data_IF_485408235693
#
_entry.id   IF_485408235693
#
_cell.length_a   1.000
_cell.length_b   1.000
_cell.length_c   1.000
_cell.angle_alpha   90.00
_cell.angle_beta   90.00
_cell.angle_gamma   90.00
#
_symmetry.space_group_name_H-M   'P 1'
#
loop_
_entity.id
_entity.type
_entity.pdbx_description
1 polymer ?
#
# COMPACT_ATOMS: atom_id res chain seq x y z
N UNK A 1 5.30 -17.97 10.52
CA UNK A 1 5.07 -16.90 9.71
C UNK A 1 5.03 -15.77 10.53
N UNK A 2 5.33 -14.43 10.08
CA UNK A 2 5.11 -12.78 10.69
C UNK A 2 4.39 -12.66 11.02
N UNK A 3 3.93 -11.62 12.03
CA UNK A 3 2.80 -11.35 12.71
C UNK A 3 1.66 -10.40 11.59
N UNK A 4 3.11 -9.58 11.19
CA UNK A 4 2.76 -8.51 10.28
C UNK A 4 3.59 -9.19 8.67
N UNK A 5 2.23 -8.09 7.82
CA UNK A 5 2.61 -7.83 6.53
C UNK A 5 2.32 -6.54 6.08
N UNK A 6 3.39 -6.43 5.50
CA UNK A 6 3.44 -4.69 4.54
C UNK A 6 3.63 -4.92 2.99
N UNK A 7 2.57 -4.39 2.43
CA UNK A 7 2.45 -4.38 1.27
C UNK A 7 2.39 -3.40 0.45
N UNK A 8 3.79 -3.24 -0.93
CA UNK A 8 3.46 -2.02 -1.07
C UNK A 8 3.02 -2.55 -2.73
N UNK A 9 1.61 -1.36 -2.90
CA UNK A 9 0.94 -1.50 -4.14
C UNK A 9 1.97 -0.54 -5.30
N UNK A 10 1.19 -0.70 -6.55
CA UNK A 10 1.30 0.47 -7.62
C UNK A 10 1.92 -0.02 -8.85
N UNK A 11 2.25 1.05 -9.47
CA UNK A 11 2.94 0.29 -10.92
C UNK A 11 3.94 1.09 -11.27
N UNK A 12 4.96 0.58 -11.13
CA UNK A 12 6.88 1.43 -11.12
C UNK A 12 6.84 2.33 -12.48
N UNK A 13 5.68 2.09 -13.30
CA UNK A 13 5.87 2.66 -15.05
C UNK A 13 4.93 4.04 -14.98
N UNK A 14 4.36 4.08 -13.87
CA UNK A 14 3.31 5.07 -14.07
C UNK A 14 3.75 6.45 -12.83
N UNK A 15 5.11 6.49 -12.65
CA UNK A 15 5.44 7.66 -11.83
C UNK A 15 5.15 7.70 -10.39
N UNK A 16 4.50 8.28 -9.97
CA UNK A 16 3.96 8.42 -8.51
C UNK A 16 2.91 7.23 -8.12
N UNK A 17 2.00 6.46 -9.00
CA UNK A 17 1.65 5.47 -8.97
C UNK A 17 2.50 4.39 -8.04
N UNK A 18 4.16 4.23 -7.88
CA UNK A 18 5.16 4.04 -7.58
C UNK A 18 5.47 4.08 -5.95
N UNK A 19 4.67 5.17 -5.74
CA UNK A 19 5.44 5.13 -4.25
C UNK A 19 4.83 4.33 -3.16
N UNK A 20 3.67 3.60 -3.17
CA UNK A 20 3.74 2.24 -2.15
C UNK A 20 4.68 1.24 -2.50
N UNK A 21 5.12 0.97 -3.83
CA UNK A 21 6.62 -0.14 -4.36
C UNK A 21 7.70 0.34 -3.47
N UNK A 22 7.97 1.73 -3.61
CA UNK A 22 9.02 2.83 -3.37
C UNK A 22 9.57 2.31 -1.75
N UNK A 23 7.83 2.67 -1.02
CA UNK A 23 7.88 2.66 0.76
C UNK A 23 8.62 0.78 0.89
N UNK A 24 7.93 0.10 0.53
CA UNK A 24 7.90 -1.68 0.53
C UNK A 24 9.61 -1.76 0.25
N UNK A 25 10.21 -1.18 -0.27
CA UNK A 25 11.61 -1.63 -1.27
C UNK A 25 12.49 -1.18 -0.08
N UNK A 26 12.50 0.17 0.19
CA UNK A 26 13.04 0.61 1.69
C UNK A 26 12.50 -0.12 2.66
N UNK A 27 11.73 -0.32 3.22
CA UNK A 27 11.66 -1.36 4.20
C UNK A 27 12.29 -2.64 4.05
N UNK A 28 12.21 -3.26 2.95
CA UNK A 28 12.66 -4.22 2.67
C UNK A 28 14.40 -4.82 2.84
N UNK A 29 15.22 -3.45 3.51
CA UNK A 29 16.05 -3.33 3.43
C UNK A 29 16.21 -3.21 5.13
N UNK A 30 15.24 -2.82 5.78
CA UNK A 30 15.36 -2.49 7.27
C UNK A 30 15.16 -4.00 8.04
N UNK A 31 16.49 -4.46 8.88
CA UNK A 31 16.18 -5.32 9.63
C UNK A 31 14.93 -5.17 10.89
N UNK A 32 15.04 -4.01 11.76
CA UNK A 32 14.02 -3.08 12.86
C UNK A 32 12.56 -3.68 11.77
N UNK A 33 12.28 -4.03 10.78
CA UNK A 33 11.12 -4.26 10.32
C UNK A 33 10.91 -5.57 9.38
N UNK A 34 12.11 -5.93 9.10
CA UNK A 34 11.90 -7.33 8.49
C UNK A 34 12.25 -8.36 9.28
N UNK A 35 12.62 -8.30 10.91
CA UNK A 35 12.45 -9.21 11.69
C UNK A 35 11.18 -9.46 12.31
N UNK A 36 9.98 -8.71 11.95
CA UNK A 36 8.66 -8.95 12.31
C UNK A 36 7.29 -9.10 11.48
N UNK A 37 8.26 -8.21 10.34
CA UNK A 37 7.23 -8.07 8.98
C UNK A 37 7.72 -9.18 7.98
N UNK A 38 6.80 -9.24 7.18
CA UNK A 38 7.20 -10.19 5.63
C UNK A 38 6.57 -8.76 4.89
N UNK A 39 7.70 -8.27 4.01
CA UNK A 39 7.41 -7.02 3.09
C UNK A 39 7.90 -7.40 1.76
N UNK A 40 6.80 -7.15 0.58
CA UNK A 40 6.87 -7.32 -0.88
C UNK A 40 5.87 -6.37 -1.07
N UNK A 41 6.19 -6.58 -2.47
CA UNK A 41 5.37 -5.43 -3.49
C UNK A 41 4.38 -6.62 -4.62
N UNK A 42 3.25 -5.98 -4.43
CA UNK A 42 2.34 -6.58 -5.22
C UNK A 42 1.95 -6.13 -6.83
N UNK A 43 2.17 -5.23 -6.70
CA UNK A 43 2.15 -3.99 -8.51
C UNK A 43 0.46 -3.88 -8.22
N UNK A 44 -0.57 -4.39 -9.00
CA UNK A 44 -1.62 -3.91 -9.33
C UNK A 44 -2.83 -5.13 -8.85
N UNK A 45 -2.33 -5.94 -8.37
CA UNK A 45 -2.83 -6.82 -7.75
C UNK A 45 -2.75 -7.64 -6.75
N UNK A 46 -3.33 -7.40 -5.81
CA UNK A 46 -3.24 -7.71 -4.81
C UNK A 46 -4.14 -8.49 -3.94
N UNK A 47 -5.07 -9.70 -5.03
CA UNK A 47 -5.16 -10.75 -5.44
C UNK A 47 -4.29 -11.84 -5.23
N UNK A 48 -3.06 -11.68 -6.15
CA UNK A 48 -1.95 -12.76 -5.79
C UNK A 48 -1.78 -13.21 -4.18
N UNK A 49 -1.98 -12.11 -3.72
CA UNK A 49 -0.79 -12.35 -2.35
C UNK A 49 -2.05 -12.53 -1.17
N UNK A 50 -3.01 -13.16 -1.89
CA UNK A 50 -4.50 -13.82 -0.48
C UNK A 50 -3.29 -14.94 0.40
N UNK A 51 -2.61 -15.87 -0.42
CA UNK A 51 -1.88 -16.80 0.62
C UNK A 51 -1.16 -16.32 1.60
N UNK A 52 -0.51 -15.39 1.18
CA UNK A 52 0.14 -14.22 1.81
C UNK A 52 -0.08 -13.29 3.36
N UNK A 53 -1.27 -13.19 2.76
CA UNK A 53 -2.37 -11.90 4.11
C UNK A 53 -2.59 -12.78 4.82
N UNK A 54 -3.06 -14.41 4.65
CA UNK A 54 -4.27 -15.36 5.77
C UNK A 54 -3.06 -15.66 6.84
N UNK A 55 -3.85 -14.78 7.83
CA UNK A 55 -3.50 -15.25 9.54
C UNK A 55 -2.57 -14.49 9.78
N UNK A 56 -2.05 -13.47 9.42
CA UNK A 56 -1.33 -12.37 9.65
C UNK A 56 -2.42 -11.34 11.12
N UNK A 57 -1.70 -10.78 12.30
CA UNK A 57 -2.16 -10.04 12.86
C UNK A 57 -2.11 -8.60 12.43
N UNK A 58 -2.00 -7.94 11.83
CA UNK A 58 -1.80 -7.21 10.88
C UNK A 58 -1.01 -7.34 9.53
N UNK A 59 -2.40 -6.16 8.35
CA UNK A 59 -1.90 -6.37 7.18
C UNK A 59 -1.55 -5.07 6.72
N UNK A 60 -0.29 -4.50 6.13
CA UNK A 60 -0.73 -2.65 6.19
C UNK A 60 -0.10 -2.58 4.49
N UNK A 61 -1.08 -1.57 3.65
CA UNK A 61 -1.31 -1.66 2.61
C UNK A 61 -0.34 -0.19 2.23
N UNK A 62 0.59 -0.06 1.24
CA UNK A 62 1.12 1.30 1.34
C UNK A 62 0.44 1.62 -0.38
N UNK A 63 -0.15 2.90 -0.47
CA UNK A 63 -0.33 3.08 -1.77
C UNK A 63 -0.28 4.26 -2.42
N UNK A 64 -0.14 4.61 -3.17
CA UNK A 64 -0.40 5.98 -3.92
C UNK A 64 -1.69 6.62 -4.21
N UNK A 65 -2.50 7.63 -3.54
CA UNK A 65 -3.77 8.14 -3.96
C UNK A 65 -4.02 9.53 -4.27
N UNK A 66 -4.53 9.99 -5.59
CA UNK A 66 -4.67 10.84 -6.07
C UNK A 66 -6.48 11.46 -5.55
N UNK A 67 -6.28 12.61 -4.64
CA UNK A 67 -7.53 12.65 -4.16
C UNK A 67 -7.42 14.19 -3.73
N UNK A 68 -6.54 15.03 -4.78
CA UNK A 68 -6.33 16.41 -5.12
C UNK A 68 -6.09 17.66 -3.36
N UNK A 69 -5.37 17.23 -2.72
CA UNK A 69 -4.48 17.65 -1.62
C UNK A 69 -3.06 17.38 -2.20
N UNK A 70 -2.48 18.09 -1.20
CA UNK A 70 -1.23 18.64 -1.46
C UNK A 70 -0.42 17.43 -1.40
N UNK A 71 0.48 16.71 -2.89
CA UNK A 71 1.54 15.68 -3.34
C UNK A 71 2.24 15.33 -1.72
N UNK A 72 2.34 14.43 -1.66
CA UNK A 72 3.90 14.00 -0.40
C UNK A 72 2.70 14.34 0.86
N UNK A 73 2.09 14.80 0.98
CA UNK A 73 1.52 14.20 2.18
C UNK A 73 1.21 12.39 2.63
N UNK A 74 0.92 11.93 4.02
CA UNK A 74 1.19 10.43 3.97
C UNK A 74 -0.02 10.70 5.33
N UNK A 75 -1.45 9.98 4.65
CA UNK A 75 -2.55 9.76 5.97
C UNK A 75 -2.56 7.89 5.93
N UNK A 76 -2.58 7.84 7.21
CA UNK A 76 -3.11 6.33 8.28
C UNK A 76 -4.43 5.83 8.17
N UNK A 77 -4.92 5.00 7.44
CA UNK A 77 -6.48 5.23 7.78
C UNK A 77 -6.54 3.47 7.69
N UNK A 78 -8.06 3.30 8.64
CA UNK A 78 -8.49 1.83 8.47
C UNK A 78 -8.96 1.51 7.44
N UNK A 79 -9.75 2.90 6.50
CA UNK A 79 -10.59 2.00 5.76
C UNK A 79 -10.33 3.74 4.45
N UNK A 80 -9.64 2.92 3.38
CA UNK A 80 -9.04 3.90 2.13
C UNK A 80 -10.65 4.67 1.32
N UNK A 81 -11.06 5.68 0.79
CA UNK A 81 -11.57 5.71 0.01
C UNK A 81 -12.08 4.74 -1.17
N UNK A 82 -13.09 4.17 -1.23
CA UNK A 82 -13.34 3.66 -2.85
C UNK A 82 -13.88 4.06 -3.96
N UNK A 83 -14.67 5.44 -3.43
CA UNK A 83 -14.31 6.56 -4.93
C UNK A 83 -13.17 7.21 -5.59
N UNK A 84 -12.60 6.23 -6.56
CA UNK A 84 -11.68 7.53 -7.57
C UNK A 84 -12.06 7.88 -8.51
N UNK A 85 -12.42 9.04 -8.58
CA UNK A 85 -12.77 10.20 -9.42
C UNK A 85 -12.64 9.92 -10.87
N UNK A 86 -11.48 8.96 -11.05
CA UNK A 86 -11.18 8.29 -12.63
C UNK A 86 -10.71 7.24 -12.59
N UNK A 87 -11.65 6.18 -12.00
CA UNK A 87 -11.80 5.29 -12.52
C UNK A 87 -11.49 4.91 -13.48
N UNK A 88 -10.41 3.58 -14.18
CA UNK A 88 -10.27 3.02 -15.11
C UNK A 88 -11.06 1.89 -14.69
N UNK A 89 -12.20 2.13 -15.59
CA UNK A 89 -13.46 0.89 -15.71
C UNK A 89 -13.02 -0.34 -15.66
N UNK A 90 -11.70 -0.97 -15.83
CA UNK A 90 -11.56 -2.35 -15.97
C UNK A 90 -10.50 -3.05 -14.91
N UNK A 91 -10.43 -2.17 -13.47
CA UNK A 91 -9.56 -2.41 -12.83
C UNK A 91 -10.02 -2.47 -10.91
N UNK A 92 -10.15 -3.35 -10.67
CA UNK A 92 -10.63 -2.87 -8.73
C UNK A 92 -9.22 -2.41 -8.46
N UNK A 93 -9.78 -1.35 -7.78
CA UNK A 93 -9.06 -0.39 -6.45
C UNK A 93 -8.38 -1.52 -5.63
N UNK A 94 -7.24 -1.41 -5.38
CA UNK A 94 -6.72 -2.13 -4.15
C UNK A 94 -7.56 -2.28 -3.09
N UNK A 95 -8.70 -1.47 -2.80
CA UNK A 95 -9.49 -1.26 -1.43
C UNK A 95 -10.41 -1.97 -2.05
N UNK A 96 -11.02 -2.59 -3.37
CA UNK A 96 -11.93 -3.02 -3.51
C UNK A 96 -12.10 -4.94 -3.88
N UNK A 97 -10.28 -4.58 -4.45
CA UNK A 97 -9.92 -6.13 -4.06
C UNK A 97 -9.87 -6.64 -2.94
N UNK A 98 -9.43 -5.80 -1.86
CA UNK A 98 -9.47 -6.52 -0.24
C UNK A 98 -10.56 -6.49 0.55
N UNK A 99 -11.82 -5.64 -0.45
CA UNK A 99 -12.89 -6.03 0.32
C UNK A 99 -14.06 -6.92 -0.55
N UNK A 100 -13.60 -7.22 -1.14
CA UNK A 100 -14.14 -8.65 -2.13
C UNK A 100 -13.56 -9.88 -1.32
N UNK A 101 -11.88 -9.75 -0.99
CA UNK A 101 -11.72 -10.63 -0.13
C UNK A 101 -12.11 -11.25 0.56
N UNK A 102 -12.30 -10.21 1.30
CA UNK A 102 -13.27 -10.22 2.74
C UNK A 102 -14.55 -11.13 2.75
N UNK A 103 -15.35 -11.06 1.58
CA UNK A 103 -16.36 -11.35 1.49
C UNK A 103 -16.46 -12.53 0.64
N UNK A 104 -15.62 -12.95 -0.64
CA UNK A 104 -15.28 -14.22 -0.97
C UNK A 104 -14.78 -15.17 -0.25
N UNK A 105 -13.72 -14.77 0.96
CA UNK A 105 -13.13 -16.14 1.97
C UNK A 105 -13.08 -15.62 3.35
N UNK A 106 -14.47 -16.34 3.84
CA UNK A 106 -14.98 -15.95 4.93
C UNK A 106 -13.99 -16.44 6.24
N UNK A 107 -12.97 -17.13 5.56
CA UNK A 107 -12.07 -17.58 6.56
C UNK A 107 -10.62 -17.20 6.56
N UNK A 108 -10.63 -15.92 5.51
CA UNK A 108 -9.39 -15.04 5.83
C UNK A 108 -9.51 -14.33 7.07
N UNK A 109 -8.43 -14.22 7.39
CA UNK A 109 -8.11 -13.43 9.26
C UNK A 109 -6.56 -12.79 8.87
N UNK A 110 -6.59 -11.34 8.56
CA UNK A 110 -6.00 -11.26 9.01
C UNK A 110 -6.75 -9.97 9.99
N UNK A 111 -6.25 -10.01 11.36
CA UNK A 111 -6.84 -9.11 12.60
C UNK A 111 -7.36 -7.22 12.16
N UNK A 112 -5.97 -6.92 11.19
CA UNK A 112 -6.69 -5.99 11.01
C UNK A 112 -5.79 -4.94 9.46
N UNK A 113 -6.73 -4.67 8.86
CA UNK A 113 -6.21 -3.81 7.83
C UNK A 113 -5.71 -2.51 7.90
N UNK A 114 -4.65 -2.09 7.69
CA UNK A 114 -4.42 -0.45 8.19
C UNK A 114 -3.42 -0.40 6.63
N UNK A 115 -3.75 0.86 6.03
CA UNK A 115 -3.62 1.92 4.63
C UNK A 115 -2.56 2.91 5.23
N UNK A 116 -1.51 2.86 4.61
CA UNK A 116 -0.71 4.42 4.22
C UNK A 116 -0.31 4.39 3.12
N UNK A 117 -1.53 5.71 2.97
CA UNK A 117 -1.49 6.36 1.62
C UNK A 117 -0.64 7.99 1.55
N UNK A 118 0.02 7.68 0.48
CA UNK A 118 1.02 8.79 -0.23
C UNK A 118 -0.15 9.50 -1.18
N UNK A 119 -0.13 10.36 -0.45
CA UNK A 119 -1.09 11.55 -1.79
C UNK A 119 -0.27 11.80 -2.95
N UNK A 120 -0.40 11.82 -4.10
CA UNK A 120 0.56 12.65 -5.11
C UNK A 120 -0.60 13.21 -6.11
N UNK A 121 -0.18 14.33 -6.96
CA UNK A 121 -0.73 15.53 -7.83
C UNK A 121 -1.89 14.54 -9.17
N UNK A 122 -1.23 13.47 -9.30
CA UNK A 122 -1.45 12.82 -10.41
C UNK A 122 -0.93 11.55 -11.13
N UNK A 123 -1.39 10.46 -11.57
CA UNK A 123 -0.94 9.51 -12.16
C UNK A 123 -0.72 9.57 -13.27
N UNK A 124 0.43 9.62 -13.93
CA UNK A 124 0.52 9.06 -15.49
C UNK A 124 2.06 8.51 -15.88
N UNK A 125 1.93 7.71 -16.96
CA UNK A 125 3.11 7.43 -17.44
C UNK A 125 3.94 8.76 -17.65
N UNK A 126 5.38 8.13 -16.85
CA UNK A 126 6.53 8.76 -16.22
C UNK A 126 7.32 8.20 -15.50
N UNK A 127 8.73 8.11 -16.29
CA UNK A 127 10.22 7.32 -15.52
C UNK A 127 10.07 8.24 -13.86
N UNK A 128 10.12 7.57 -12.69
CA UNK A 128 10.51 7.76 -11.55
C UNK A 128 9.32 8.90 -10.64
N UNK A 129 9.62 9.19 -9.72
CA UNK A 129 8.65 9.76 -9.02
C UNK A 129 8.55 11.40 -8.83
N UNK A 130 7.73 12.26 -8.91
CA UNK A 130 7.98 13.42 -8.29
C UNK A 130 8.97 13.97 -7.17
N UNK A 131 9.30 14.76 -6.93
CA UNK A 131 10.05 15.76 -5.92
C UNK A 131 9.39 15.54 -4.89
N UNK A 132 8.22 16.09 -4.99
CA UNK A 132 7.57 16.32 -3.62
C UNK A 132 7.23 14.75 -2.83
N UNK A 133 6.81 13.58 -4.04
CA UNK A 133 6.48 12.16 -3.81
C UNK A 133 7.75 11.28 -2.73
N UNK A 134 9.17 11.70 -4.00
CA UNK A 134 10.20 11.07 -3.31
C UNK A 134 10.66 11.51 -1.76
N UNK A 135 10.47 13.11 -1.56
CA UNK A 135 10.43 13.88 -0.28
C UNK A 135 9.47 12.83 1.02
N UNK A 136 8.36 12.21 0.39
CA UNK A 136 7.55 11.89 1.42
C UNK A 136 7.85 10.27 1.75
N UNK A 137 8.83 9.25 0.95
CA UNK A 137 8.86 8.16 1.26
C UNK A 137 9.21 7.76 2.40
N UNK A 138 10.40 8.54 3.48
CA UNK A 138 10.71 8.05 4.63
C UNK A 138 9.84 8.26 5.42
N UNK A 139 8.99 9.36 5.55
CA UNK A 139 7.23 9.87 6.04
C UNK A 139 6.61 8.58 6.18
N UNK A 140 6.74 8.07 5.27
CA UNK A 140 5.14 6.91 4.79
C UNK A 140 6.24 5.77 5.59
N UNK A 141 7.30 5.53 5.26
CA UNK A 141 8.11 4.18 6.12
C UNK A 141 8.03 4.55 7.98
N UNK A 142 8.21 5.79 8.10
CA UNK A 142 8.03 5.63 9.23
C UNK A 142 6.71 5.64 9.77
N UNK A 143 5.98 5.88 8.96
CA UNK A 143 4.50 5.76 9.74
C UNK A 143 3.86 4.21 9.03
N UNK A 144 4.42 3.19 8.74
CA UNK A 144 4.50 1.95 8.39
C UNK A 144 5.20 1.42 9.87
N UNK A 145 6.32 1.50 10.05
CA UNK A 145 7.17 1.48 11.12
C UNK A 145 6.34 1.00 12.59
N UNK A 146 5.82 2.54 12.54
CA UNK A 146 5.04 3.23 14.02
C UNK A 146 3.88 2.19 14.35
N UNK A 147 3.45 1.27 13.00
CA UNK A 147 1.98 -0.01 13.25
C UNK A 147 2.73 -1.22 13.60
N UNK A 148 3.90 -1.22 13.41
CA UNK A 148 4.64 -2.73 13.74
C UNK A 148 5.29 -2.49 15.01
N UNK A 149 4.59 -2.65 16.13
CA UNK A 149 4.98 -2.95 17.67
C UNK A 149 6.44 -3.78 17.36
#
# INVERSE_FOLDING_TARGET
>A
MKPFAVLGLGNSLMGDDAAGVAVAEMLARDPTVTDRAEVWTAGADVLRSMDRIDGRERVILVDAVECGEEPGRVSVVDQPPLDRPHGHAHWLSAAEAVELMRRAMPGLRPAKFTWVLVHVASIKAQEGLSAEVAAAIPAAAAAVKALIP
#
